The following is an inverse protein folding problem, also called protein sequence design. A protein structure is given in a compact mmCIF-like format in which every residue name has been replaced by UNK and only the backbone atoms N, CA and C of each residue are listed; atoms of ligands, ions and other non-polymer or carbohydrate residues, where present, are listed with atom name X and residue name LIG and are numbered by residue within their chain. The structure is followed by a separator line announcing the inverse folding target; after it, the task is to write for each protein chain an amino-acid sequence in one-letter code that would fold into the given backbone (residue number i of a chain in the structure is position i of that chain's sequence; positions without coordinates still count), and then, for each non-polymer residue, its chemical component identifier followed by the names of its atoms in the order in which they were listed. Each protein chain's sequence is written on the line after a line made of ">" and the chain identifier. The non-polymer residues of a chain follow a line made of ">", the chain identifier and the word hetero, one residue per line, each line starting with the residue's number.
data_IF_113250579663
#
_entry.id   IF_113250579663
#
_cell.length_a   1.000
_cell.length_b   1.000
_cell.length_c   1.000
_cell.angle_alpha   90.00
_cell.angle_beta   90.00
_cell.angle_gamma   90.00
#
_symmetry.space_group_name_H-M   'P 1'
#
loop_
_entity.id
_entity.type
_entity.pdbx_description
1 polymer ?
#
# COMPACT_ATOMS: atom_id res chain seq x y z
N UNK A 1 -7.60 27.85 -8.71
CA UNK A 1 -8.77 26.60 -9.04
C UNK A 1 -7.62 25.03 -9.25
N UNK A 2 -7.74 24.29 -7.81
CA UNK A 2 -6.89 23.22 -8.73
C UNK A 2 -7.94 22.53 -9.32
N UNK A 3 -7.34 21.38 -10.49
CA UNK A 3 -8.17 21.03 -10.98
C UNK A 3 -8.60 19.78 -9.93
N UNK A 4 -10.43 19.53 -10.21
CA UNK A 4 -11.03 18.54 -8.97
C UNK A 4 -11.48 17.18 -9.87
N UNK A 5 -10.20 17.05 -10.68
CA UNK A 5 -10.24 15.65 -11.22
C UNK A 5 -9.54 14.82 -10.23
N UNK A 6 -10.65 14.34 -9.40
CA UNK A 6 -9.94 13.12 -8.26
C UNK A 6 -9.64 11.99 -9.12
N UNK A 7 -8.55 11.45 -9.18
CA UNK A 7 -7.53 10.14 -10.05
C UNK A 7 -8.55 8.80 -9.42
N UNK A 8 -9.19 7.94 -10.51
CA UNK A 8 -10.02 7.25 -10.34
C UNK A 8 -9.61 6.29 -9.25
N UNK A 9 -10.15 6.07 -8.33
CA UNK A 9 -9.67 5.38 -7.19
C UNK A 9 -9.80 3.59 -7.50
N UNK A 10 -8.62 2.76 -7.17
CA UNK A 10 -9.04 1.44 -7.10
C UNK A 10 -9.69 0.60 -6.69
N UNK A 11 -9.80 -0.54 -6.98
CA UNK A 11 -10.98 -1.56 -6.09
C UNK A 11 -10.21 -2.17 -5.40
N UNK A 12 -10.44 -2.35 -4.02
CA UNK A 12 -10.08 -3.12 -3.51
C UNK A 12 -10.50 -4.47 -3.75
N UNK A 13 -9.01 -5.34 -4.44
CA UNK A 13 -9.57 -6.65 -4.12
C UNK A 13 -9.32 -7.48 -3.05
N UNK A 14 -9.70 -8.88 -2.93
CA UNK A 14 -9.18 -9.72 -2.22
C UNK A 14 -8.19 -9.69 -1.79
N UNK A 15 -7.19 -9.91 -3.01
CA UNK A 15 -5.89 -9.61 -3.08
C UNK A 15 -4.73 -8.33 -2.43
N UNK A 16 -5.28 -7.33 -2.37
CA UNK A 16 -4.67 -6.32 -2.00
C UNK A 16 -5.12 -6.09 -0.55
N UNK A 17 -6.89 -6.72 -0.09
CA UNK A 17 -6.57 -6.67 1.32
C UNK A 17 -5.53 -7.91 1.98
N UNK A 18 -5.45 -9.14 1.48
CA UNK A 18 -4.55 -9.87 2.08
C UNK A 18 -3.32 -9.05 2.03
N UNK A 19 -2.64 -8.74 0.81
CA UNK A 19 -1.20 -8.34 1.27
C UNK A 19 -0.94 -6.80 2.32
N UNK A 20 -2.51 -6.63 1.96
CA UNK A 20 -2.47 -4.91 3.13
C UNK A 20 -2.13 -5.65 4.66
N UNK A 21 -3.05 -6.96 4.67
CA UNK A 21 -2.96 -7.61 5.93
C UNK A 21 -1.34 -7.96 6.53
N UNK A 22 -0.46 -8.64 4.94
CA UNK A 22 0.57 -8.64 5.46
C UNK A 22 2.13 -7.40 5.78
N UNK A 23 1.03 -6.24 5.37
CA UNK A 23 1.51 -4.79 5.43
C UNK A 23 1.27 -5.03 6.96
N UNK A 24 0.28 -4.62 7.54
CA UNK A 24 0.22 -4.51 8.79
C UNK A 24 0.95 -4.94 9.93
N UNK A 25 0.83 -6.40 9.18
CA UNK A 25 1.67 -7.79 10.47
C UNK A 25 3.53 -7.05 10.12
N UNK A 26 4.02 -6.71 8.63
CA UNK A 26 5.42 -6.43 9.07
C UNK A 26 5.34 -5.23 9.98
N UNK A 27 4.42 -3.61 9.87
CA UNK A 27 4.82 -3.08 10.74
C UNK A 27 4.16 -3.42 11.97
N UNK A 28 3.35 -4.45 12.77
CA UNK A 28 3.58 -5.10 14.16
C UNK A 28 4.52 -5.61 14.29
N UNK A 29 5.63 -6.48 13.93
CA UNK A 29 6.86 -6.92 13.58
C UNK A 29 7.92 -5.62 14.28
N UNK A 30 8.02 -4.51 12.81
CA UNK A 30 8.72 -3.40 13.35
C UNK A 30 8.61 -2.96 14.71
N UNK A 31 7.49 -2.40 14.63
CA UNK A 31 6.86 -2.09 16.49
C UNK A 31 7.24 -2.88 17.24
N UNK A 32 7.20 -4.02 17.16
CA UNK A 32 7.65 -4.83 18.52
C UNK A 32 9.06 -4.65 18.72
N UNK A 33 9.94 -5.28 17.27
CA UNK A 33 11.10 -4.90 17.51
C UNK A 33 11.81 -3.62 18.31
N UNK A 34 11.23 -2.65 17.48
CA UNK A 34 12.08 -0.98 17.85
C UNK A 34 11.65 -1.25 19.21
N UNK A 35 10.22 -1.62 20.27
CA UNK A 35 10.08 -0.96 20.96
C UNK A 35 11.03 -1.68 22.14
N UNK A 36 11.37 -2.84 21.52
CA UNK A 36 12.88 -3.43 22.67
C UNK A 36 14.17 -2.89 22.84
N UNK A 37 14.53 -2.02 21.84
CA UNK A 37 15.35 -1.27 21.94
C UNK A 37 14.99 0.26 22.80
N UNK A 38 13.68 0.63 22.48
CA UNK A 38 13.00 1.97 23.26
C UNK A 38 12.81 1.99 24.70
N UNK A 39 12.46 0.76 24.88
CA UNK A 39 12.00 0.52 26.46
C UNK A 39 12.30 -0.90 27.17
N UNK A 40 13.33 -1.97 26.46
CA UNK A 40 14.27 -2.48 27.31
C UNK A 40 12.97 -4.09 26.54
N UNK A 41 13.49 -5.52 27.84
CA UNK A 41 12.90 -6.16 26.78
C UNK A 41 11.26 -6.40 27.85
N UNK A 42 10.51 -7.31 26.49
CA UNK A 42 8.68 -7.18 27.04
C UNK A 42 8.02 -6.18 26.73
N UNK A 43 8.44 -5.06 26.54
CA UNK A 43 7.81 -3.95 26.50
C UNK A 43 6.29 -3.59 25.91
N UNK A 44 5.84 -4.92 24.83
CA UNK A 44 4.52 -4.86 24.39
C UNK A 44 4.18 -6.67 24.46
N UNK A 45 4.97 -7.38 24.18
CA UNK A 45 4.31 -8.98 24.28
C UNK A 45 5.54 -8.86 25.77
N UNK A 46 4.97 -9.74 26.80
CA UNK A 46 5.78 -10.35 27.73
C UNK A 46 6.96 -11.40 27.91
N UNK A 47 6.95 -11.39 26.47
CA UNK A 47 7.75 -12.40 26.12
C UNK A 47 8.80 -12.52 24.92
N UNK A 48 8.56 -11.21 23.98
CA UNK A 48 9.20 -11.18 22.76
C UNK A 48 9.65 -9.95 22.41
N UNK A 49 10.49 -9.32 21.80
CA UNK A 49 11.75 -10.18 21.68
C UNK A 49 12.41 -10.32 22.66
N UNK A 50 13.30 -11.63 23.35
CA UNK A 50 14.13 -12.04 24.06
C UNK A 50 15.44 -11.80 23.83
N UNK A 51 16.22 -11.21 22.37
CA UNK A 51 17.25 -10.92 22.41
C UNK A 51 17.56 -10.06 21.73
N UNK A 52 18.55 -9.26 21.87
CA UNK A 52 19.28 -8.06 20.30
C UNK A 52 19.13 -9.08 18.72
N UNK A 53 19.33 -10.26 18.93
CA UNK A 53 19.22 -11.02 17.40
C UNK A 53 17.57 -11.15 17.06
N UNK A 54 16.80 -11.54 18.07
CA UNK A 54 15.20 -11.66 17.46
C UNK A 54 14.58 -10.14 17.43
N UNK A 55 14.99 -9.27 18.22
CA UNK A 55 14.57 -7.89 17.87
C UNK A 55 15.26 -7.66 16.36
N UNK A 56 16.37 -8.14 16.14
CA UNK A 56 16.65 -7.56 14.68
C UNK A 56 15.95 -7.98 13.90
N UNK A 57 15.57 -9.50 13.56
CA UNK A 57 15.52 -10.40 13.01
C UNK A 57 13.72 -9.94 12.76
N UNK A 58 13.23 -9.40 13.60
CA UNK A 58 11.45 -8.99 14.10
C UNK A 58 11.79 -7.86 13.02
N UNK A 59 12.66 -6.77 12.99
CA UNK A 59 12.75 -5.33 12.46
C UNK A 59 12.92 -5.79 11.12
N UNK A 60 14.21 -6.64 10.55
CA UNK A 60 14.80 -6.96 9.33
C UNK A 60 13.37 -7.62 8.22
N UNK A 61 12.88 -8.70 9.13
CA UNK A 61 12.01 -9.99 8.73
C UNK A 61 10.43 -9.10 8.15
N UNK A 62 10.22 -8.13 8.96
CA UNK A 62 9.02 -6.96 8.93
C UNK A 62 9.04 -6.02 7.64
N UNK A 63 10.51 -5.01 7.54
CA UNK A 63 10.31 -4.47 6.53
C UNK A 63 10.53 -4.93 5.04
N UNK A 64 11.36 -6.34 5.20
CA UNK A 64 10.83 -7.28 4.20
C UNK A 64 10.13 -7.63 3.91
N UNK A 65 8.87 -7.89 4.49
CA UNK A 65 7.25 -8.04 4.36
C UNK A 65 6.75 -7.18 3.97
N UNK A 66 6.88 -5.83 4.31
CA UNK A 66 6.61 -4.50 4.06
C UNK A 66 6.85 -4.26 2.74
N UNK A 67 7.88 -4.42 2.29
CA UNK A 67 8.69 -3.89 0.71
C UNK A 67 7.80 -5.20 -0.03
N UNK A 68 7.73 -6.52 0.35
CA UNK A 68 7.15 -6.71 -0.53
C UNK A 68 5.78 -7.04 -1.13
N UNK A 69 4.77 -6.83 0.42
CA UNK A 69 3.60 -6.32 0.29
C UNK A 69 3.09 -5.10 -0.54
N UNK A 70 3.74 -4.02 -0.58
CA UNK A 70 3.80 -2.74 -0.95
C UNK A 70 3.78 -3.19 -2.74
N UNK A 71 5.32 -4.12 -2.98
CA UNK A 71 5.00 -4.31 -4.24
C UNK A 71 3.82 -4.85 -4.77
N UNK A 72 3.57 -6.03 -4.23
CA UNK A 72 2.52 -6.57 -4.83
C UNK A 72 0.99 -5.94 -5.20
N UNK A 73 1.04 -4.79 -3.84
CA UNK A 73 -0.02 -3.74 -3.83
C UNK A 73 -0.19 -3.24 -5.44
N UNK A 74 0.73 -2.54 -5.31
CA UNK A 74 1.19 -1.86 -6.74
C UNK A 74 0.90 -2.47 -7.99
N UNK A 75 1.27 -3.87 -8.20
CA UNK A 75 1.41 -4.71 -8.85
C UNK A 75 -0.01 -5.17 -9.50
N UNK A 76 -0.89 -5.09 -8.77
CA UNK A 76 -2.72 -5.72 -8.45
C UNK A 76 -3.10 -4.16 -8.90
N UNK A 77 -2.58 -3.22 -8.43
CA UNK A 77 -3.52 -1.54 -9.10
C UNK A 77 -2.70 -1.32 -10.35
N UNK A 78 -1.65 -1.82 -10.80
CA UNK A 78 -1.44 -1.63 -12.38
C UNK A 78 -2.13 -1.95 -13.24
N UNK A 79 -2.80 -3.47 -12.29
CA UNK A 79 -3.24 -4.51 -13.16
C UNK A 79 -4.96 -3.94 -13.50
N UNK A 80 -4.99 -3.01 -12.78
CA UNK A 80 -6.69 -2.21 -12.92
C UNK A 80 -6.36 -0.69 -13.63
N UNK A 81 -5.17 -0.24 -13.90
CA UNK A 81 -4.64 0.64 -14.97
C UNK A 81 -5.78 1.17 -15.88
N UNK A 82 -6.35 0.00 -16.67
CA UNK A 82 -6.72 -0.11 -18.13
C UNK A 82 -8.14 0.53 -17.80
N UNK A 83 -8.64 -0.29 -16.53
CA UNK A 83 -10.45 0.43 -16.76
C UNK A 83 -10.47 1.32 -15.68
N UNK A 84 -9.41 1.60 -14.67
CA UNK A 84 -9.45 3.29 -14.05
C UNK A 84 -9.33 4.31 -15.07
N UNK A 85 -8.24 4.11 -15.94
CA UNK A 85 -8.32 5.06 -17.33
C UNK A 85 -9.84 5.12 -17.63
N UNK A 86 -9.85 3.94 -18.63
CA UNK A 86 -11.94 3.98 -19.16
C UNK A 86 -12.80 4.74 -18.28
N UNK A 87 -12.72 4.61 -16.99
CA UNK A 87 -13.58 5.34 -16.20
C UNK A 87 -13.45 6.90 -16.36
N UNK A 88 -12.09 7.44 -16.23
CA UNK A 88 -11.47 8.61 -16.51
C UNK A 88 -12.35 9.50 -17.24
N UNK A 89 -12.09 8.46 -18.52
CA UNK A 89 -12.51 9.39 -19.78
C UNK A 89 -13.81 9.46 -20.13
N UNK A 90 -14.58 8.14 -19.44
CA UNK A 90 -16.03 8.24 -19.38
C UNK A 90 -16.30 9.67 -18.48
N UNK A 91 -15.89 9.86 -17.25
CA UNK A 91 -15.75 11.14 -16.62
C UNK A 91 -15.80 12.21 -17.13
N UNK A 92 -14.37 12.01 -17.89
CA UNK A 92 -14.59 13.59 -18.82
C UNK A 92 -15.25 13.64 -19.72
N UNK A 93 -15.79 12.77 -20.42
CA UNK A 93 -16.66 12.72 -21.28
C UNK A 93 -18.08 13.31 -21.28
N UNK A 94 -18.53 13.00 -19.86
CA UNK A 94 -19.91 13.57 -18.91
C UNK A 94 -19.58 14.92 -18.68
N UNK A 95 -18.39 15.39 -18.21
CA UNK A 95 -18.39 16.49 -17.30
C UNK A 95 -18.05 17.23 -17.87
N UNK A 96 -16.71 17.24 -18.38
CA UNK A 96 -15.97 18.41 -18.95
C UNK A 96 -15.60 17.77 -20.58
N UNK A 97 -16.28 17.99 -21.28
CA UNK A 97 -16.25 17.66 -22.66
C UNK A 97 -15.42 18.23 -23.56
N UNK A 98 -14.79 19.39 -23.07
CA UNK A 98 -14.08 19.99 -23.36
C UNK A 98 -12.56 19.97 -23.40
N UNK A 99 -12.70 19.08 -22.37
CA UNK A 99 -11.11 18.07 -22.01
C UNK A 99 -11.07 16.98 -22.27
N UNK A 100 -12.16 16.34 -22.71
CA UNK A 100 -12.42 15.44 -23.44
C UNK A 100 -10.94 14.95 -24.34
N UNK A 101 -10.24 13.90 -24.14
CA UNK A 101 -9.19 13.65 -25.18
C UNK A 101 -9.74 13.14 -26.57
N UNK A 102 -9.46 14.32 -27.63
CA UNK A 102 -9.63 13.87 -28.42
C UNK A 102 -8.93 13.32 -29.56
N UNK A 103 -9.44 12.02 -30.06
CA UNK A 103 -8.78 11.30 -31.10
C UNK A 103 -7.55 12.16 -32.15
N UNK A 104 -6.33 12.34 -31.48
CA UNK A 104 -5.29 12.89 -32.28
C UNK A 104 -5.87 12.15 -33.83
N UNK A 105 -6.17 13.07 -34.38
CA UNK A 105 -6.76 13.58 -35.87
C UNK A 105 -5.84 12.53 -36.37
N UNK A 106 -6.40 11.84 -37.52
CA UNK A 106 -5.68 11.34 -39.10
C UNK A 106 -5.25 12.73 -39.81
#
# INVERSE_FOLDING_TARGET
>A
MFPTTRPPRPRLTGRIFAYGMADVFGLSCVAIGASWFAAGRGAILASFPTSTAEAVICIVGGVAVMIWSVARILREIARQAPEMQARYDAYIAAHHPDKARRPDGE
#
